data_IF_960581811232
#
_entry.id   IF_960581811232
#
_cell.length_a   1.000
_cell.length_b   1.000
_cell.length_c   1.000
_cell.angle_alpha   90.00
_cell.angle_beta   90.00
_cell.angle_gamma   90.00
#
_symmetry.space_group_name_H-M   'P 1'
#
loop_
_entity.id
_entity.type
_entity.pdbx_description
1 polymer ?
#
# COMPACT_ATOMS: atom_id res chain seq x y z
N UNK A 1 9.01 -47.01 37.30
CA UNK A 1 9.05 -45.48 37.78
C UNK A 1 8.20 -45.20 36.15
N UNK A 2 7.03 -44.80 36.52
CA UNK A 2 5.72 -44.91 35.41
C UNK A 2 6.20 -43.22 35.27
N UNK A 3 6.78 -43.19 33.80
CA UNK A 3 6.91 -41.54 33.35
C UNK A 3 5.19 -41.06 32.92
N UNK A 4 5.06 -40.21 33.37
CA UNK A 4 3.54 -39.46 33.49
C UNK A 4 3.83 -38.56 32.07
N UNK A 5 3.60 -39.05 30.94
CA UNK A 5 3.84 -38.22 29.76
C UNK A 5 3.13 -36.81 29.86
N UNK A 6 3.55 -35.74 30.26
CA UNK A 6 3.40 -34.71 30.36
C UNK A 6 2.62 -34.11 29.00
N UNK A 7 1.26 -34.02 29.05
CA UNK A 7 0.36 -33.98 27.67
C UNK A 7 0.09 -32.46 28.22
N UNK A 8 0.19 -31.77 26.89
CA UNK A 8 -0.12 -30.30 26.64
C UNK A 8 -1.36 -30.25 26.28
N UNK A 9 -2.30 -29.25 27.18
CA UNK A 9 -3.58 -29.39 26.24
C UNK A 9 -3.40 -28.89 25.03
N UNK A 10 -4.52 -29.32 24.40
CA UNK A 10 -4.92 -28.52 22.72
C UNK A 10 -5.20 -27.25 22.89
N UNK A 11 -4.05 -26.19 23.05
CA UNK A 11 -4.97 -25.08 22.23
C UNK A 11 -5.35 -24.56 20.96
N UNK A 12 -5.64 -23.73 20.96
CA UNK A 12 -5.82 -23.11 19.52
C UNK A 12 -4.71 -22.08 18.99
N UNK A 13 -3.97 -22.46 18.26
CA UNK A 13 -3.08 -21.14 17.91
C UNK A 13 -3.76 -19.73 17.45
N UNK A 14 -2.60 -18.58 18.28
CA UNK A 14 -2.84 -17.74 17.49
C UNK A 14 -3.33 -17.37 16.41
N UNK A 15 -4.63 -16.26 16.04
CA UNK A 15 -4.32 -15.75 14.82
C UNK A 15 -2.71 -15.46 14.30
N UNK A 16 -2.71 -15.05 13.03
CA UNK A 16 -1.17 -14.48 12.87
C UNK A 16 -1.16 -13.15 13.28
N UNK A 17 -2.06 -12.06 13.09
CA UNK A 17 -1.76 -10.81 13.40
C UNK A 17 -1.58 -10.86 15.03
N UNK A 18 -2.53 -11.57 15.75
CA UNK A 18 -1.97 -11.65 17.66
C UNK A 18 -0.88 -12.19 17.81
N UNK A 19 -0.66 -13.30 17.49
CA UNK A 19 0.90 -13.98 16.98
C UNK A 19 2.14 -12.67 17.15
N UNK A 20 2.08 -11.67 15.82
CA UNK A 20 2.98 -10.41 15.78
C UNK A 20 2.99 -9.76 16.77
N UNK A 21 1.79 -9.83 16.84
CA UNK A 21 1.81 -8.61 18.44
C UNK A 21 2.07 -8.96 19.14
N UNK A 22 1.99 -10.22 19.71
CA UNK A 22 2.44 -10.98 21.00
C UNK A 22 3.94 -10.89 21.24
N UNK A 23 4.67 -11.37 19.85
CA UNK A 23 5.88 -11.34 19.37
C UNK A 23 6.82 -9.73 20.06
N UNK A 24 5.95 -8.84 19.08
CA UNK A 24 6.64 -7.41 19.36
C UNK A 24 6.51 -7.06 20.93
N UNK A 25 5.00 -7.36 21.84
CA UNK A 25 4.90 -6.76 22.76
C UNK A 25 6.18 -8.04 23.87
N UNK A 26 6.24 -8.81 23.53
CA UNK A 26 7.38 -9.88 24.40
C UNK A 26 8.72 -9.37 24.45
N UNK A 27 9.20 -9.13 22.92
CA UNK A 27 10.69 -8.96 22.37
C UNK A 27 11.18 -7.65 22.04
N UNK A 28 9.94 -6.64 21.70
CA UNK A 28 10.05 -5.72 21.06
C UNK A 28 10.54 -5.63 19.11
N UNK A 29 10.33 -6.86 18.46
CA UNK A 29 10.51 -7.15 17.35
C UNK A 29 9.48 -8.15 16.72
N UNK A 30 9.37 -8.25 15.49
CA UNK A 30 8.72 -9.71 15.03
C UNK A 30 9.57 -10.58 14.82
N UNK A 31 9.09 -11.72 14.88
CA UNK A 31 9.93 -12.94 14.85
C UNK A 31 9.52 -13.75 13.39
N UNK A 32 8.46 -13.84 13.32
CA UNK A 32 8.09 -14.91 12.54
C UNK A 32 7.36 -13.96 11.52
N UNK A 33 7.32 -12.81 10.96
CA UNK A 33 7.35 -12.23 9.92
C UNK A 33 6.74 -10.66 10.11
N UNK A 34 6.36 -9.62 9.06
CA UNK A 34 6.17 -8.05 9.53
C UNK A 34 4.78 -7.86 9.35
N UNK A 35 4.17 -7.13 9.72
CA UNK A 35 2.70 -6.39 9.47
C UNK A 35 2.82 -5.97 7.87
N UNK A 36 3.96 -6.00 7.62
CA UNK A 36 3.53 -5.41 5.63
C UNK A 36 3.31 -6.31 4.96
N UNK A 37 3.35 -8.05 5.36
CA UNK A 37 3.62 -8.90 4.52
C UNK A 37 2.55 -8.79 3.59
N UNK A 38 1.27 -8.89 4.45
CA UNK A 38 -0.18 -8.68 4.19
C UNK A 38 -0.03 -7.59 2.73
N UNK A 39 1.08 -6.77 2.70
CA UNK A 39 0.95 -5.99 1.26
C UNK A 39 1.56 -5.93 0.17
N UNK A 40 2.61 -7.43 0.27
CA UNK A 40 3.45 -7.67 -0.38
C UNK A 40 3.30 -6.96 -1.71
N UNK A 41 2.37 -7.21 -2.28
CA UNK A 41 1.54 -7.12 -3.49
C UNK A 41 1.21 -5.55 -4.09
N UNK A 42 0.93 -4.28 -3.24
CA UNK A 42 0.96 -3.36 -2.78
C UNK A 42 2.38 -2.68 -3.26
N UNK A 43 3.28 -2.83 -2.47
CA UNK A 43 3.95 -2.56 -2.09
C UNK A 43 4.99 -2.78 -3.63
N UNK A 44 4.93 -3.79 -3.90
CA UNK A 44 5.55 -4.09 -4.95
C UNK A 44 5.36 -3.20 -6.39
N UNK A 45 4.10 -3.05 -6.38
CA UNK A 45 3.48 -1.72 -7.55
C UNK A 45 4.01 -0.25 -6.88
N UNK A 46 3.95 0.39 -5.91
CA UNK A 46 4.41 1.57 -5.14
C UNK A 46 5.66 1.52 -5.28
N UNK A 47 6.08 0.45 -5.83
CA UNK A 47 7.59 0.89 -5.82
C UNK A 47 8.49 0.75 -4.33
N UNK A 48 7.90 0.52 -3.41
CA UNK A 48 9.05 1.24 -2.19
C UNK A 48 9.92 0.00 -2.07
N UNK A 49 11.47 0.74 -1.69
CA UNK A 49 12.71 -0.10 -1.24
C UNK A 49 12.76 0.29 0.18
N UNK A 50 13.52 -0.93 0.81
CA UNK A 50 13.23 -1.19 2.00
C UNK A 50 14.48 0.04 2.63
N UNK A 51 14.30 0.16 3.66
CA UNK A 51 14.94 1.07 4.68
C UNK A 51 16.30 0.94 4.71
N UNK A 52 16.78 -0.38 4.62
CA UNK A 52 18.47 -0.89 4.68
C UNK A 52 18.89 -0.41 3.46
N UNK A 53 18.23 -0.74 2.42
CA UNK A 53 18.71 -0.37 0.48
C UNK A 53 18.69 1.13 0.58
N UNK A 54 17.97 1.75 1.11
CA UNK A 54 17.84 3.52 1.20
C UNK A 54 18.94 3.85 1.45
N UNK A 55 19.48 3.27 3.13
CA UNK A 55 20.16 3.72 3.78
C UNK A 55 22.19 3.74 3.09
N UNK A 56 21.72 2.43 2.34
CA UNK A 56 23.11 2.02 1.85
C UNK A 56 23.32 3.18 0.83
N UNK A 57 22.30 3.96 -0.03
CA UNK A 57 22.52 4.63 -0.58
C UNK A 57 22.55 5.73 -0.66
N UNK A 58 21.79 6.21 0.41
CA UNK A 58 22.70 7.59 1.04
C UNK A 58 23.90 7.87 1.82
N UNK A 59 24.44 6.53 2.17
CA UNK A 59 25.68 6.33 2.79
C UNK A 59 26.77 6.53 1.44
N UNK A 60 26.64 5.79 -0.08
CA UNK A 60 27.32 6.37 -0.83
C UNK A 60 27.02 7.67 -1.87
N UNK A 61 26.00 8.44 -1.63
CA UNK A 61 25.81 9.08 -2.08
C UNK A 61 25.78 10.84 -1.33
N UNK A 62 25.51 10.41 0.33
CA UNK A 62 25.67 11.58 1.13
C UNK A 62 24.41 12.25 1.52
N UNK A 63 23.29 11.94 0.36
CA UNK A 63 22.03 12.33 0.28
C UNK A 63 21.09 11.30 -0.51
N UNK A 64 19.56 11.25 -0.10
CA UNK A 64 18.86 10.82 -0.88
C UNK A 64 17.13 10.77 -0.63
N UNK A 65 16.79 10.33 -1.70
CA UNK A 65 14.94 10.18 -1.53
C UNK A 65 14.55 8.91 -1.60
N UNK A 66 13.25 8.83 -0.99
CA UNK A 66 13.08 7.32 -1.02
C UNK A 66 11.35 7.25 -1.04
N UNK A 67 10.97 6.33 -0.92
CA UNK A 67 9.37 5.53 -0.62
C UNK A 67 9.41 4.10 0.11
N UNK A 68 9.34 4.22 1.40
CA UNK A 68 9.62 3.12 1.84
C UNK A 68 8.46 2.77 2.93
N UNK A 69 8.15 1.55 3.13
CA UNK A 69 7.02 0.97 3.89
C UNK A 69 7.42 0.96 5.11
N UNK A 70 6.27 1.29 6.29
CA UNK A 70 6.84 1.21 7.42
C UNK A 70 6.04 0.98 7.98
N UNK A 71 5.72 -0.25 9.43
CA UNK A 71 5.01 -0.09 10.52
C UNK A 71 5.30 0.77 11.19
N UNK A 72 4.48 1.83 12.71
CA UNK A 72 4.99 2.22 13.57
C UNK A 72 5.37 1.87 14.62
N UNK A 73 6.25 2.06 15.17
CA UNK A 73 6.60 1.43 16.58
C UNK A 73 6.14 2.20 17.81
N UNK A 74 6.55 3.70 17.79
CA UNK A 74 6.31 4.63 18.78
C UNK A 74 6.28 6.28 18.11
N UNK A 75 5.86 6.85 18.73
CA UNK A 75 5.99 8.13 18.12
C UNK A 75 6.12 9.11 20.02
N UNK A 76 7.54 9.98 19.35
CA UNK A 76 7.54 11.33 20.50
C UNK A 76 7.43 12.50 19.69
N UNK A 77 7.35 13.44 20.33
CA UNK A 77 7.22 14.88 20.33
C UNK A 77 8.03 15.63 21.02
N UNK A 78 9.10 16.11 21.05
CA UNK A 78 10.15 17.46 21.55
C UNK A 78 9.86 18.69 20.72
N UNK A 79 10.69 19.46 21.56
CA UNK A 79 11.03 21.25 21.58
C UNK A 79 12.13 20.87 20.65
N UNK A 80 12.69 21.43 19.57
CA UNK A 80 14.03 21.64 18.65
C UNK A 80 14.77 22.35 19.82
N UNK A 81 16.25 23.11 19.44
CA UNK A 81 16.94 24.16 20.28
C UNK A 81 16.36 25.42 19.92
N UNK A 82 15.59 25.78 19.02
CA UNK A 82 14.97 26.83 18.34
C UNK A 82 13.60 26.80 18.90
N UNK A 83 13.02 26.30 19.30
CA UNK A 83 11.46 26.35 20.36
C UNK A 83 10.33 25.56 19.34
N UNK A 84 10.81 25.65 18.01
CA UNK A 84 9.89 24.65 17.43
C UNK A 84 9.46 23.26 17.62
N UNK A 85 8.15 22.58 17.16
CA UNK A 85 8.13 21.14 17.88
C UNK A 85 8.97 20.44 16.44
N UNK A 86 9.17 18.99 17.00
CA UNK A 86 9.60 18.30 16.26
C UNK A 86 9.22 16.88 16.56
N UNK A 87 8.80 15.59 16.01
CA UNK A 87 8.87 14.62 16.29
C UNK A 87 9.53 13.54 15.85
N UNK A 88 9.67 12.81 16.80
CA UNK A 88 10.58 11.56 16.69
C UNK A 88 9.68 10.19 16.10
N UNK A 89 10.11 9.63 15.67
CA UNK A 89 9.34 8.34 15.08
C UNK A 89 10.26 6.90 15.14
N UNK A 90 9.80 6.33 15.66
CA UNK A 90 10.12 4.84 15.65
C UNK A 90 9.24 4.04 14.82
N UNK A 91 10.14 3.55 14.03
CA UNK A 91 9.31 2.63 12.91
C UNK A 91 9.90 1.40 12.21
N UNK A 92 9.84 0.70 11.74
CA UNK A 92 9.83 -0.98 11.20
C UNK A 92 9.46 -0.96 9.86
N UNK A 93 10.65 -1.69 9.18
CA UNK A 93 10.16 -2.07 8.10
C UNK A 93 10.58 -3.81 8.22
N UNK A 94 10.29 -4.81 6.90
CA UNK A 94 11.44 -5.95 7.48
C UNK A 94 13.19 -6.25 7.19
N UNK A 95 13.70 -5.43 7.07
CA UNK A 95 14.79 -4.70 6.96
C UNK A 95 15.26 -4.50 8.55
N UNK A 96 14.42 -4.12 9.20
CA UNK A 96 14.48 -3.66 10.70
C UNK A 96 14.28 -2.24 11.33
N UNK A 97 14.60 -1.87 12.22
CA UNK A 97 13.76 -0.49 13.00
C UNK A 97 14.94 0.79 13.05
N UNK A 98 14.38 1.47 12.38
CA UNK A 98 15.44 3.15 12.53
C UNK A 98 13.71 4.20 13.27
N UNK A 99 14.97 5.17 13.44
CA UNK A 99 14.31 6.31 13.62
C UNK A 99 14.31 7.78 12.65
N UNK A 100 12.80 7.90 12.55
CA UNK A 100 12.84 8.90 11.79
C UNK A 100 12.67 10.32 12.36
N UNK A 101 12.66 11.55 11.69
CA UNK A 101 11.92 12.72 12.01
C UNK A 101 11.31 13.55 11.44
N UNK A 102 10.21 14.19 12.02
CA UNK A 102 8.85 15.21 11.58
C UNK A 102 9.07 16.51 11.61
N UNK A 103 9.61 17.39 10.79
CA UNK A 103 9.33 18.80 11.01
C UNK A 103 8.11 19.60 11.72
N UNK A 104 8.45 20.46 12.25
CA UNK A 104 6.88 21.08 12.97
C UNK A 104 5.77 20.95 11.73
N UNK A 105 5.95 21.73 10.63
CA UNK A 105 4.87 21.64 9.47
C UNK A 105 4.26 20.02 8.91
N UNK A 106 5.32 18.98 8.93
CA UNK A 106 4.67 17.70 8.55
C UNK A 106 4.25 17.21 10.02
N UNK A 107 4.75 17.20 11.29
CA UNK A 107 4.24 17.29 12.16
C UNK A 107 2.51 17.77 12.38
N UNK A 108 2.43 19.07 12.01
CA UNK A 108 1.38 19.23 12.42
C UNK A 108 -0.24 18.27 11.40
N UNK A 109 0.52 18.28 9.98
CA UNK A 109 -0.27 17.27 9.43
C UNK A 109 -0.45 16.00 9.31
N UNK A 110 0.55 15.34 9.52
CA UNK A 110 0.57 14.04 9.70
C UNK A 110 0.25 12.92 11.08
N UNK A 111 0.50 14.27 12.07
CA UNK A 111 0.56 13.34 13.73
C UNK A 111 -0.36 12.40 14.16
N UNK A 112 -1.52 12.51 13.40
CA UNK A 112 -2.85 11.86 13.70
C UNK A 112 -2.62 10.19 13.05
N UNK A 113 -1.71 10.27 12.14
CA UNK A 113 -1.40 8.93 11.57
C UNK A 113 -0.63 8.02 11.67
N UNK A 114 0.29 8.74 12.58
CA UNK A 114 1.51 7.99 12.79
C UNK A 114 1.15 7.20 14.29
N UNK A 115 0.62 6.64 14.42
CA UNK A 115 -0.23 5.79 15.43
C UNK A 115 0.73 4.25 15.39
N UNK A 116 0.93 4.09 16.75
CA UNK A 116 1.14 2.69 16.84
C UNK A 116 0.68 1.60 16.59
N UNK A 117 1.45 0.59 15.72
CA UNK A 117 0.93 -0.28 15.14
C UNK A 117 -0.22 0.20 13.49
N UNK A 118 0.23 1.30 13.22
CA UNK A 118 -0.43 1.85 11.70
C UNK A 118 0.63 1.11 10.70
N UNK A 119 0.59 0.40 9.64
CA UNK A 119 1.28 0.43 8.23
C UNK A 119 0.94 1.88 7.55
N UNK A 120 2.30 2.46 7.14
CA UNK A 120 1.96 3.32 6.34
C UNK A 120 3.07 3.46 5.12
N UNK A 121 2.84 4.06 4.42
CA UNK A 121 4.02 4.37 3.12
C UNK A 121 4.77 6.03 3.59
N UNK A 122 5.53 5.93 3.59
CA UNK A 122 6.76 7.18 3.62
C UNK A 122 7.50 7.84 2.72
N UNK A 123 7.29 8.94 2.44
CA UNK A 123 8.40 9.41 1.36
C UNK A 123 9.49 10.04 2.50
N UNK A 124 10.68 9.71 2.49
CA UNK A 124 11.64 9.86 3.17
C UNK A 124 13.02 10.92 2.45
N UNK A 125 13.35 11.81 2.79
CA UNK A 125 14.58 12.57 2.92
C UNK A 125 15.59 11.91 4.07
N UNK A 126 16.78 11.77 3.18
CA UNK A 126 18.12 11.57 4.36
C UNK A 126 19.33 12.12 4.02
N UNK A 127 19.71 12.84 4.84
CA UNK A 127 21.31 12.97 4.79
C UNK A 127 22.25 12.33 5.75
N UNK A 128 23.67 12.14 4.97
CA UNK A 128 24.71 11.12 6.15
C UNK A 128 25.06 12.40 6.66
N UNK A 129 25.13 12.56 8.19
CA UNK A 129 25.96 12.79 9.17
C UNK A 129 26.99 12.65 9.92
N UNK A 130 28.53 12.37 9.60
CA UNK A 130 29.48 11.32 10.06
C UNK A 130 28.64 9.96 9.26
N UNK A 131 28.41 8.59 10.31
CA UNK A 131 28.55 7.35 9.94
C UNK A 131 26.47 7.13 9.61
N UNK A 132 26.37 8.06 10.35
CA UNK A 132 24.47 8.00 10.25
C UNK A 132 23.71 8.69 9.32
N UNK A 133 22.80 7.79 8.79
CA UNK A 133 21.87 8.37 7.90
C UNK A 133 20.68 8.59 8.66
N UNK A 134 20.36 9.98 8.34
CA UNK A 134 19.40 10.68 9.43
C UNK A 134 17.95 11.18 8.37
N UNK A 135 17.00 9.62 8.19
CA UNK A 135 16.07 10.24 7.64
C UNK A 135 14.87 11.24 8.28
N UNK A 136 14.40 12.01 7.39
CA UNK A 136 13.30 12.54 7.43
C UNK A 136 12.17 12.18 6.93
N UNK A 137 10.95 12.53 7.62
CA UNK A 137 9.51 11.84 6.91
C UNK A 137 9.12 13.38 6.12
N UNK A 138 8.70 13.61 4.56
CA UNK A 138 8.38 14.34 4.12
C UNK A 138 7.19 14.22 3.75
N UNK A 139 6.41 13.32 3.73
CA UNK A 139 4.69 12.65 3.58
C UNK A 139 4.53 11.20 4.12
N UNK A 140 2.96 11.30 4.25
CA UNK A 140 2.82 9.99 4.97
C UNK A 140 1.64 9.85 3.90
N UNK A 141 1.59 8.52 3.94
CA UNK A 141 -0.12 7.38 3.30
C UNK A 141 -0.19 6.64 4.28
N UNK A 142 -1.11 6.11 4.32
CA UNK A 142 -1.99 5.32 4.89
C UNK A 142 -2.12 4.01 4.07
N UNK A 143 -1.04 2.98 4.33
CA UNK A 143 -1.20 1.59 3.74
C UNK A 143 -2.21 1.66 3.02
N UNK A 144 -3.27 1.09 4.21
CA UNK A 144 -4.79 0.49 3.52
C UNK A 144 -5.75 1.40 3.03
N UNK A 145 -5.19 3.03 2.56
CA UNK A 145 -5.93 3.90 1.73
C UNK A 145 -5.32 3.70 0.72
N UNK A 146 -3.84 3.55 0.40
CA UNK A 146 -3.23 2.93 -1.09
C UNK A 146 -3.94 1.57 -1.58
N UNK A 147 -4.18 0.64 -0.59
CA UNK A 147 -4.04 -1.16 -1.09
C UNK A 147 -6.44 -0.18 -1.03
N UNK A 148 -6.62 0.41 -0.88
CA UNK A 148 -8.16 0.65 -1.07
C UNK A 148 -8.63 1.29 -2.23
N UNK A 149 -7.36 2.68 -2.56
CA UNK A 149 -7.10 3.15 -3.42
C UNK A 149 -6.69 2.26 -4.97
N UNK A 150 -6.92 1.37 -4.40
CA UNK A 150 -6.34 -0.07 -5.64
C UNK A 150 -7.90 0.26 -6.71
N UNK A 151 -7.75 0.87 -7.75
CA UNK A 151 -8.57 1.10 -8.80
C UNK A 151 -9.22 -0.24 -8.99
N UNK A 152 -10.84 -0.33 -8.85
CA UNK A 152 -11.34 -0.80 -9.85
C UNK A 152 -11.10 -1.05 -11.39
N UNK A 153 -10.18 -1.57 -12.06
CA UNK A 153 -10.46 -1.39 -13.17
C UNK A 153 -11.38 -2.43 -13.54
N UNK A 154 -11.81 -2.09 -14.76
CA UNK A 154 -12.87 -2.76 -15.22
C UNK A 154 -12.16 -3.09 -16.77
N UNK A 155 -12.18 -4.60 -16.40
CA UNK A 155 -11.91 -5.39 -17.56
C UNK A 155 -13.36 -5.90 -18.75
N UNK A 156 -13.47 -5.54 -19.63
CA UNK A 156 -14.74 -5.47 -20.28
C UNK A 156 -13.88 -6.49 -21.99
N UNK A 157 -14.74 -7.83 -22.14
CA UNK A 157 -14.27 -8.92 -23.19
C UNK A 157 -15.79 -8.43 -23.70
N UNK A 158 -14.78 -8.54 -25.13
CA UNK A 158 -15.91 -8.51 -26.44
C UNK A 158 -15.34 -9.09 -27.70
N UNK A 159 -16.66 -9.90 -27.98
CA UNK A 159 -16.38 -10.61 -29.84
C UNK A 159 -16.36 -9.33 -30.79
N UNK A 160 -16.70 -8.38 -30.84
CA UNK A 160 -16.73 -7.34 -32.27
C UNK A 160 -17.24 -6.07 -31.52
N UNK A 161 -17.04 -5.14 -32.04
CA UNK A 161 -16.86 -3.25 -32.39
C UNK A 161 -18.25 -3.29 -32.03
N UNK A 162 -19.28 -3.76 -31.74
CA UNK A 162 -21.11 -3.36 -31.71
C UNK A 162 -21.25 -2.75 -30.56
N UNK A 163 -20.50 -3.31 -29.17
CA UNK A 163 -20.92 -3.26 -27.98
C UNK A 163 -19.92 -1.81 -28.12
N UNK A 164 -19.26 -1.06 -28.07
CA UNK A 164 -17.91 -0.46 -27.62
C UNK A 164 -18.95 1.45 -28.00
N UNK A 165 -19.89 1.85 -28.67
CA UNK A 165 -20.37 2.73 -28.49
C UNK A 165 -21.48 2.88 -27.35
N UNK A 166 -21.92 1.70 -26.85
CA UNK A 166 -22.86 1.34 -25.48
C UNK A 166 -21.81 1.49 -24.77
N UNK A 167 -21.04 1.06 -24.80
CA UNK A 167 -19.90 1.07 -23.27
C UNK A 167 -19.41 3.09 -23.37
N UNK A 168 -18.97 3.13 -24.25
CA UNK A 168 -18.56 4.37 -24.40
C UNK A 168 -19.58 5.69 -23.75
N UNK A 169 -21.20 5.09 -23.90
CA UNK A 169 -22.45 6.31 -23.58
C UNK A 169 -22.09 5.67 -22.28
N UNK A 170 -22.13 4.57 -20.66
CA UNK A 170 -22.42 3.98 -19.41
C UNK A 170 -20.83 4.43 -18.80
N UNK A 171 -20.05 4.74 -19.31
CA UNK A 171 -18.32 4.68 -18.61
C UNK A 171 -18.25 6.29 -18.41
N UNK A 172 -18.42 7.05 -19.22
CA UNK A 172 -18.75 8.33 -19.46
C UNK A 172 -18.71 9.18 -18.09
N UNK A 173 -17.83 10.18 -17.66
CA UNK A 173 -18.47 10.64 -16.20
C UNK A 173 -19.44 11.54 -16.45
N UNK A 174 -20.42 11.03 -15.70
CA UNK A 174 -21.18 11.89 -15.61
C UNK A 174 -20.84 12.89 -14.08
N UNK A 175 -21.58 14.14 -14.51
CA UNK A 175 -21.08 15.18 -13.67
C UNK A 175 -22.17 15.03 -12.05
N UNK A 176 -21.95 13.64 -11.67
CA UNK A 176 -22.29 13.15 -10.86
C UNK A 176 -21.48 12.88 -9.07
N UNK A 177 -20.43 13.57 -9.27
CA UNK A 177 -19.33 13.66 -8.44
C UNK A 177 -18.54 12.08 -7.78
N UNK A 178 -18.97 11.22 -8.67
CA UNK A 178 -17.97 10.18 -8.79
C UNK A 178 -16.42 10.14 -9.13
N UNK A 179 -15.84 10.08 -8.53
CA UNK A 179 -14.06 9.88 -8.53
C UNK A 179 -14.30 9.25 -9.91
N UNK A 180 -13.14 10.35 -11.21
CA UNK A 180 -13.03 8.89 -12.11
C UNK A 180 -11.24 8.38 -11.90
N UNK A 181 -10.94 7.68 -11.02
CA UNK A 181 -9.46 7.58 -10.73
C UNK A 181 -9.63 6.06 -11.74
N UNK A 182 -10.53 5.00 -11.94
CA UNK A 182 -10.12 3.79 -12.61
C UNK A 182 -9.86 3.70 -13.80
N UNK A 183 -9.14 2.27 -14.44
CA UNK A 183 -8.84 2.13 -15.54
C UNK A 183 -9.78 1.33 -16.31
N UNK A 184 -10.25 1.35 -18.04
CA UNK A 184 -11.23 0.22 -18.14
C UNK A 184 -10.33 -0.06 -19.50
N UNK A 185 -10.15 -1.23 -19.21
CA UNK A 185 -9.34 -2.15 -20.47
C UNK A 185 -10.30 -2.85 -21.16
N UNK A 186 -10.05 -2.78 -22.64
CA UNK A 186 -11.47 -3.67 -23.51
C UNK A 186 -10.56 -4.81 -24.28
N UNK A 187 -10.95 -6.50 -23.97
CA UNK A 187 -10.38 -7.51 -24.66
C UNK A 187 -11.08 -8.13 -25.56
N UNK A 188 -10.58 -7.16 -26.97
CA UNK A 188 -11.22 -8.28 -27.85
C UNK A 188 -10.78 -9.68 -28.38
N UNK A 189 -11.83 -10.31 -28.31
CA UNK A 189 -11.51 -12.10 -28.56
C UNK A 189 -11.78 -12.25 -29.97
N UNK A 190 -10.91 -12.51 -31.04
CA UNK A 190 -10.60 -12.50 -32.16
C UNK A 190 -10.75 -14.08 -32.28
N UNK A 191 -11.27 -14.24 -33.73
CA UNK A 191 -10.83 -15.91 -34.71
C UNK A 191 -11.16 -17.12 -33.51
N UNK A 192 -12.11 -16.58 -33.01
CA UNK A 192 -13.26 -17.73 -32.34
C UNK A 192 -12.27 -18.05 -31.01
N UNK A 193 -11.83 -16.77 -30.21
CA UNK A 193 -10.72 -17.50 -29.14
C UNK A 193 -9.55 -18.19 -29.20
N UNK A 194 -9.15 -17.93 -30.27
CA UNK A 194 -7.55 -18.49 -31.01
C UNK A 194 -6.76 -17.41 -30.28
N UNK A 195 -7.34 -15.85 -30.66
CA UNK A 195 -6.47 -14.60 -30.11
C UNK A 195 -7.70 -13.40 -29.17
N UNK A 196 -6.65 -12.99 -27.78
CA UNK A 196 -6.99 -11.81 -27.64
C UNK A 196 -6.30 -11.22 -27.61
N UNK A 197 -6.60 -9.68 -27.61
CA UNK A 197 -6.25 -8.24 -28.20
C UNK A 197 -6.58 -7.41 -27.06
N UNK A 198 -5.84 -7.13 -26.14
CA UNK A 198 -6.22 -6.35 -24.89
C UNK A 198 -5.66 -4.73 -25.01
N UNK A 199 -6.72 -3.88 -25.16
CA UNK A 199 -6.52 -2.49 -25.46
C UNK A 199 -7.52 -1.35 -24.13
N UNK A 200 -6.35 -0.61 -23.69
CA UNK A 200 -6.15 0.11 -22.84
C UNK A 200 -7.26 1.58 -22.72
N UNK A 201 -8.12 1.87 -22.73
CA UNK A 201 -8.64 3.13 -23.11
C UNK A 201 -7.47 4.40 -22.50
N UNK A 202 -7.48 5.47 -23.24
CA UNK A 202 -6.53 6.43 -22.53
C UNK A 202 -7.82 7.27 -21.87
N UNK A 203 -7.10 7.61 -20.55
CA UNK A 203 -7.40 8.49 -19.59
C UNK A 203 -8.09 7.90 -18.21
N UNK A 204 -8.80 8.25 -17.30
CA UNK A 204 -9.50 7.97 -16.44
C UNK A 204 -11.00 7.85 -16.59
N UNK A 205 -11.49 7.23 -15.55
CA UNK A 205 -13.50 6.61 -15.61
C UNK A 205 -13.76 6.34 -14.41
N UNK A 206 -15.01 6.90 -14.06
CA UNK A 206 -15.68 6.11 -12.46
C UNK A 206 -16.09 4.63 -12.93
N UNK A 207 -15.14 3.75 -11.89
CA UNK A 207 -15.41 2.63 -12.02
C UNK A 207 -15.98 1.67 -10.66
N UNK A 208 -16.79 1.20 -10.64
CA UNK A 208 -17.51 0.53 -9.59
C UNK A 208 -18.80 -0.28 -9.69
N UNK A 209 -19.14 -1.14 -8.85
CA UNK A 209 -19.97 -2.21 -8.97
C UNK A 209 -21.22 -1.82 -10.27
N UNK A 210 -21.67 -0.46 -9.88
CA UNK A 210 -22.91 -0.18 -10.88
C UNK A 210 -22.62 -0.12 -12.32
N UNK A 211 -21.51 0.21 -12.50
CA UNK A 211 -20.87 0.79 -13.67
C UNK A 211 -20.62 -0.92 -14.56
N UNK A 212 -19.67 -1.74 -13.84
CA UNK A 212 -19.76 -2.87 -13.95
C UNK A 212 -21.02 -3.65 -14.64
N UNK A 213 -22.31 -4.08 -13.46
CA UNK A 213 -23.35 -4.56 -13.90
C UNK A 213 -23.99 -3.86 -15.25
N UNK A 214 -23.71 -2.41 -15.29
CA UNK A 214 -24.36 -1.73 -16.55
C UNK A 214 -23.74 -2.11 -17.93
N UNK A 215 -22.37 -2.25 -17.81
CA UNK A 215 -21.24 -2.31 -18.83
C UNK A 215 -21.63 -4.10 -19.07
N UNK A 216 -21.87 -4.78 -18.32
CA UNK A 216 -22.27 -5.92 -18.22
C UNK A 216 -23.53 -6.39 -19.37
N UNK A 217 -24.71 -5.39 -18.93
CA UNK A 217 -25.51 -5.62 -19.74
C UNK A 217 -25.94 -4.78 -21.12
N UNK A 218 -24.66 -3.99 -21.83
CA UNK A 218 -24.91 -3.83 -23.24
C UNK A 218 -24.59 -4.98 -24.28
N UNK A 219 -25.44 -4.92 -24.99
CA UNK A 219 -25.62 -6.04 -26.59
C UNK A 219 -23.58 -5.93 -26.86
N UNK A 220 -23.12 -7.38 -26.98
CA UNK A 220 -21.97 -7.52 -27.28
C UNK A 220 -21.15 -7.66 -26.28
N UNK A 221 -21.40 -7.43 -25.48
CA UNK A 221 -20.27 -7.26 -23.80
C UNK A 221 -20.52 -8.98 -23.49
N UNK A 222 -18.97 -9.99 -23.71
CA UNK A 222 -19.50 -10.83 -22.86
C UNK A 222 -18.98 -11.65 -21.85
N UNK A 223 -18.10 -10.58 -20.74
CA UNK A 223 -17.95 -10.83 -19.76
C UNK A 223 -17.49 -9.31 -19.00
N UNK A 224 -17.81 -9.34 -17.95
CA UNK A 224 -16.87 -7.81 -17.61
C UNK A 224 -16.04 -8.12 -15.79
N UNK A 225 -14.78 -8.15 -15.86
CA UNK A 225 -13.95 -8.35 -14.62
C UNK A 225 -14.08 -6.73 -14.24
N UNK A 226 -13.92 -7.13 -12.55
CA UNK A 226 -13.52 -5.86 -11.59
C UNK A 226 -12.36 -6.25 -11.33
N UNK A 227 -11.23 -5.57 -11.33
CA UNK A 227 -9.97 -6.38 -10.29
C UNK A 227 -9.18 -5.05 -9.52
#
# INVERSE_FOLDING_TARGET
>A
MVQEAFRIPPVEPWAPAERLKREHDAVGFFLSGHPLDDYEHVLKRLRVQRFADFAQTVRANGTGVAKVAVSVIDRSERRTKSGSKMGIVNLSDPSGQFEAILFSEALQRYRDLLEPGRALVLRLSAVLDGEDVRPRIEDVEVLDDLAARQKQDLLVYLRDDKALASIAERVRPRGDGLKADGKIALVMILNDGAQEVEIELPGRYPVNQQIANAVRAAPGVVSVELR
#
